data_IF_735726500919
#
_entry.id   IF_735726500919
#
_cell.length_a   1.000
_cell.length_b   1.000
_cell.length_c   1.000
_cell.angle_alpha   90.00
_cell.angle_beta   90.00
_cell.angle_gamma   90.00
#
_symmetry.space_group_name_H-M   'P 1'
#
loop_
_entity.id
_entity.type
_entity.pdbx_description
1 polymer ?
#
# COMPACT_ATOMS: atom_id res chain seq x y z
N UNK A 1 -12.49 -36.08 -42.51
CA UNK A 1 -11.01 -35.67 -41.85
C UNK A 1 -10.99 -33.95 -41.45
N UNK A 2 -11.07 -34.24 -39.92
CA UNK A 2 -10.86 -32.75 -39.56
C UNK A 2 -9.81 -32.36 -39.27
N UNK A 3 -9.06 -31.59 -39.53
CA UNK A 3 -7.60 -31.34 -39.79
C UNK A 3 -7.08 -31.16 -37.82
N UNK A 4 -6.83 -32.18 -37.96
CA UNK A 4 -6.51 -32.21 -36.05
C UNK A 4 -5.39 -31.43 -36.06
N UNK A 5 -5.01 -30.51 -35.55
CA UNK A 5 -4.22 -29.16 -35.43
C UNK A 5 -3.11 -30.13 -34.58
N UNK A 6 -1.88 -30.87 -35.20
CA UNK A 6 -1.22 -31.64 -34.63
C UNK A 6 -0.58 -31.16 -33.41
N UNK A 7 0.17 -31.47 -31.92
CA UNK A 7 0.33 -31.22 -31.05
C UNK A 7 1.56 -30.30 -31.03
N UNK A 8 2.51 -30.69 -31.94
CA UNK A 8 3.83 -30.11 -32.74
C UNK A 8 3.22 -28.38 -33.44
N UNK A 9 2.36 -28.31 -34.15
CA UNK A 9 1.21 -27.41 -34.73
C UNK A 9 1.18 -26.25 -33.61
N UNK A 10 0.49 -26.64 -32.35
CA UNK A 10 -0.07 -26.17 -31.02
C UNK A 10 1.38 -25.73 -30.25
N UNK A 11 2.22 -26.80 -30.44
CA UNK A 11 3.54 -26.10 -29.61
C UNK A 11 4.58 -24.86 -30.72
N UNK A 12 4.66 -24.74 -31.62
CA UNK A 12 4.95 -23.73 -32.72
C UNK A 12 4.17 -22.69 -32.60
N UNK A 13 2.96 -22.85 -32.70
CA UNK A 13 2.10 -21.40 -32.11
C UNK A 13 2.37 -20.61 -30.98
N UNK A 14 2.46 -21.42 -29.53
CA UNK A 14 2.78 -20.95 -28.17
C UNK A 14 4.27 -20.27 -28.22
N UNK A 15 5.22 -21.12 -29.07
CA UNK A 15 6.83 -20.36 -28.65
C UNK A 15 6.68 -19.20 -29.61
N UNK A 16 5.80 -19.35 -30.77
CA UNK A 16 5.65 -17.89 -31.72
C UNK A 16 5.31 -16.44 -30.56
N UNK A 17 4.23 -17.09 -29.82
CA UNK A 17 3.23 -16.30 -28.63
C UNK A 17 4.45 -15.78 -27.87
N UNK A 18 4.90 -16.59 -27.79
CA UNK A 18 6.21 -16.31 -25.95
C UNK A 18 7.34 -15.22 -26.93
N UNK A 19 7.89 -15.48 -28.33
CA UNK A 19 8.54 -14.61 -28.79
C UNK A 19 7.92 -13.20 -28.88
N UNK A 20 6.36 -13.25 -29.44
CA UNK A 20 5.60 -11.73 -29.09
C UNK A 20 5.61 -11.16 -27.97
N UNK A 21 5.61 -12.05 -27.17
CA UNK A 21 5.50 -11.15 -25.53
C UNK A 21 6.70 -11.11 -24.95
N UNK A 22 7.81 -11.54 -25.21
CA UNK A 22 9.22 -11.43 -24.94
C UNK A 22 9.11 -10.07 -25.56
N UNK A 23 8.74 -9.59 -27.03
CA UNK A 23 9.30 -8.49 -27.67
C UNK A 23 8.54 -7.20 -27.50
N UNK A 24 6.99 -7.75 -26.59
CA UNK A 24 6.54 -6.50 -26.02
C UNK A 24 6.73 -5.91 -24.96
N UNK A 25 7.57 -7.24 -23.95
CA UNK A 25 8.33 -6.64 -22.73
C UNK A 25 9.45 -5.78 -23.22
N UNK A 26 10.42 -6.51 -24.13
CA UNK A 26 11.41 -5.43 -24.44
C UNK A 26 10.97 -3.70 -24.74
N UNK A 27 9.99 -3.67 -25.65
CA UNK A 27 8.93 -2.88 -26.28
C UNK A 27 8.81 -1.66 -25.64
N UNK A 28 8.11 -2.65 -24.03
CA UNK A 28 7.85 -2.24 -22.91
C UNK A 28 8.78 -1.60 -22.18
N UNK A 29 9.84 -1.87 -21.95
CA UNK A 29 10.88 -1.51 -21.32
C UNK A 29 11.58 -0.49 -21.84
N UNK A 30 11.82 -0.08 -23.13
CA UNK A 30 12.06 0.97 -24.31
C UNK A 30 11.48 2.12 -23.70
N UNK A 31 9.85 2.26 -23.46
CA UNK A 31 9.76 3.43 -23.49
C UNK A 31 9.00 3.45 -21.70
N UNK A 32 9.91 3.02 -20.90
CA UNK A 32 9.92 3.32 -19.47
C UNK A 32 10.83 4.25 -19.28
N UNK A 33 12.02 3.66 -20.19
CA UNK A 33 13.05 4.35 -19.90
C UNK A 33 13.18 5.93 -20.59
N UNK A 34 12.39 5.86 -21.47
CA UNK A 34 12.26 7.54 -22.05
C UNK A 34 11.22 7.93 -21.02
N UNK A 35 10.32 7.30 -19.99
CA UNK A 35 9.91 8.02 -18.70
C UNK A 35 10.81 8.63 -17.78
N UNK A 36 11.51 7.69 -17.99
CA UNK A 36 12.59 7.91 -16.98
C UNK A 36 13.66 9.14 -17.06
N UNK A 37 14.23 9.04 -18.06
CA UNK A 37 14.54 10.14 -19.12
C UNK A 37 14.22 11.20 -18.59
N UNK A 38 12.73 11.33 -18.97
CA UNK A 38 11.90 13.28 -18.82
C UNK A 38 11.86 13.42 -17.52
N UNK A 39 12.11 11.77 -16.25
CA UNK A 39 12.03 12.82 -14.60
C UNK A 39 13.12 12.75 -14.41
N UNK A 40 14.53 12.88 -14.88
CA UNK A 40 15.49 13.15 -14.25
C UNK A 40 15.36 14.32 -13.09
N UNK A 41 15.88 13.33 -11.75
CA UNK A 41 15.68 14.37 -10.78
C UNK A 41 14.90 14.35 -9.40
N UNK A 42 13.84 13.42 -9.42
CA UNK A 42 13.87 13.52 -8.43
C UNK A 42 14.16 12.05 -7.97
N UNK A 43 14.06 12.46 -6.83
CA UNK A 43 14.32 11.45 -5.43
C UNK A 43 13.82 10.01 -5.27
N UNK A 44 12.51 10.50 -5.48
CA UNK A 44 11.78 8.71 -5.01
C UNK A 44 11.22 8.27 -6.17
N UNK A 45 11.06 7.83 -6.97
CA UNK A 45 10.81 6.90 -8.48
C UNK A 45 9.32 6.57 -8.70
N UNK A 46 9.04 5.46 -7.18
CA UNK A 46 7.94 4.78 -7.53
C UNK A 46 6.25 5.86 -7.36
N UNK A 47 5.57 5.93 -8.10
CA UNK A 47 4.23 6.30 -8.24
C UNK A 47 3.12 4.98 -7.60
N UNK A 48 2.69 4.91 -6.60
CA UNK A 48 1.80 3.97 -6.10
C UNK A 48 0.35 4.12 -6.59
N UNK A 49 -0.21 4.91 -6.79
CA UNK A 49 -1.55 5.29 -6.89
C UNK A 49 -1.21 4.85 -8.99
N UNK A 50 -0.56 5.00 -9.68
CA UNK A 50 0.20 4.74 -11.15
C UNK A 50 -0.15 3.34 -10.64
N UNK A 51 0.55 2.55 -10.15
CA UNK A 51 0.69 1.29 -10.49
C UNK A 51 -0.60 0.53 -9.82
N UNK A 52 -1.44 1.35 -8.97
CA UNK A 52 -2.96 0.81 -8.96
C UNK A 52 -3.84 0.96 -9.89
N UNK A 53 -3.95 1.84 -10.39
CA UNK A 53 -4.32 2.42 -12.11
C UNK A 53 -4.09 1.26 -13.41
N UNK A 54 -3.19 0.75 -12.85
CA UNK A 54 -2.77 -0.16 -14.14
C UNK A 54 -3.21 -1.94 -13.93
N UNK A 55 -3.26 -1.90 -12.70
CA UNK A 55 -3.87 -3.07 -12.17
C UNK A 55 -4.97 -2.94 -12.19
N UNK A 56 -5.65 -2.03 -11.62
CA UNK A 56 -7.44 -1.73 -11.46
C UNK A 56 -7.66 -2.04 -13.34
N UNK A 57 -7.17 -0.89 -14.11
CA UNK A 57 -8.01 -1.44 -15.64
C UNK A 57 -7.52 -2.90 -16.11
N UNK A 58 -6.34 -3.01 -16.02
CA UNK A 58 -5.98 -4.77 -16.13
C UNK A 58 -7.05 -5.73 -15.87
N UNK A 59 -7.90 -5.61 -14.75
CA UNK A 59 -8.24 -6.68 -14.32
C UNK A 59 -9.94 -5.83 -14.99
N UNK A 60 -9.90 -4.70 -14.71
CA UNK A 60 -11.39 -4.43 -15.28
C UNK A 60 -11.93 -4.68 -16.84
N UNK A 61 -10.38 -4.83 -17.72
CA UNK A 61 -10.38 -5.33 -19.10
C UNK A 61 -10.67 -6.64 -19.20
N UNK A 62 -10.10 -7.34 -18.20
CA UNK A 62 -9.87 -8.49 -18.40
C UNK A 62 -10.96 -9.75 -18.89
N UNK A 63 -10.56 -10.46 -19.96
CA UNK A 63 -11.60 -11.78 -20.70
C UNK A 63 -10.97 -12.60 -20.92
N UNK A 64 -11.83 -13.56 -20.96
CA UNK A 64 -10.87 -14.99 -21.21
C UNK A 64 -10.43 -15.99 -19.73
N UNK A 65 -10.08 -17.31 -19.87
CA UNK A 65 -10.07 -18.08 -19.34
C UNK A 65 -8.74 -18.12 -18.30
N UNK A 66 -7.62 -16.90 -18.37
CA UNK A 66 -6.34 -16.81 -17.56
C UNK A 66 -6.97 -15.82 -16.05
N UNK A 67 -6.14 -16.94 -14.95
CA UNK A 67 -6.34 -16.49 -13.74
C UNK A 67 -6.07 -15.38 -13.49
N UNK A 68 -6.63 -14.46 -13.16
CA UNK A 68 -6.22 -12.49 -12.90
C UNK A 68 -5.38 -12.45 -12.02
N UNK A 69 -5.39 -13.11 -11.01
CA UNK A 69 -4.14 -13.02 -9.59
C UNK A 69 -3.15 -13.38 -10.22
N UNK A 70 -3.13 -14.52 -10.96
CA UNK A 70 -1.55 -14.23 -11.99
C UNK A 70 -1.51 -13.18 -12.49
N UNK A 71 -2.13 -12.83 -13.55
CA UNK A 71 -2.17 -11.58 -14.55
C UNK A 71 -1.84 -10.63 -13.73
N UNK A 72 -2.17 -10.41 -12.15
CA UNK A 72 -1.85 -9.05 -11.54
C UNK A 72 -0.52 -8.91 -10.99
N UNK A 73 0.23 -10.67 -10.43
CA UNK A 73 1.26 -11.18 -10.41
C UNK A 73 2.57 -10.60 -11.23
N UNK A 74 2.23 -11.12 -12.26
CA UNK A 74 3.15 -10.62 -13.77
C UNK A 74 3.17 -9.75 -14.15
N UNK A 75 2.39 -8.83 -13.77
CA UNK A 75 2.28 -6.93 -13.95
C UNK A 75 2.68 -6.60 -13.29
N UNK A 76 2.68 -6.86 -11.70
CA UNK A 76 3.67 -6.60 -10.65
C UNK A 76 5.09 -6.77 -10.76
N UNK A 77 5.67 -8.05 -11.34
CA UNK A 77 6.86 -8.18 -11.40
C UNK A 77 7.25 -7.14 -12.54
N UNK A 78 6.68 -6.94 -13.58
CA UNK A 78 6.78 -6.13 -14.81
C UNK A 78 6.79 -4.78 -14.03
N UNK A 79 6.24 -4.46 -13.64
CA UNK A 79 6.63 -3.12 -12.96
C UNK A 79 7.52 -3.02 -12.13
N UNK A 80 7.59 -3.84 -11.04
CA UNK A 80 9.10 -4.04 -10.01
C UNK A 80 10.26 -3.65 -11.24
N UNK A 81 10.57 -5.34 -11.55
CA UNK A 81 11.52 -5.03 -12.61
C UNK A 81 12.24 -3.75 -13.07
N UNK A 82 11.23 -2.81 -13.57
CA UNK A 82 11.20 -1.31 -14.30
C UNK A 82 11.88 0.15 -13.21
N UNK A 83 11.33 -0.27 -12.03
CA UNK A 83 11.51 0.40 -10.99
C UNK A 83 13.47 0.29 -10.67
N UNK A 84 13.79 -1.19 -10.77
CA UNK A 84 15.14 -1.12 -10.38
C UNK A 84 15.88 -0.44 -11.41
N UNK A 85 15.45 -0.16 -12.80
CA UNK A 85 16.53 0.67 -13.68
C UNK A 85 16.18 2.14 -13.06
N UNK A 86 15.66 2.31 -12.70
CA UNK A 86 15.17 3.84 -12.07
C UNK A 86 16.16 4.51 -11.14
N UNK A 87 16.65 3.46 -10.08
CA UNK A 87 17.39 3.61 -9.19
C UNK A 87 18.09 2.90 -7.59
N UNK A 88 18.72 2.63 -6.89
CA UNK A 88 18.83 1.42 -6.01
C UNK A 88 17.76 1.94 -5.18
N UNK A 89 16.79 0.68 -5.50
CA UNK A 89 15.55 0.25 -4.84
C UNK A 89 15.76 -0.87 -3.53
N UNK A 90 15.22 -0.26 -2.08
CA UNK A 90 15.19 -1.23 -1.14
C UNK A 90 14.21 -1.22 -0.22
N UNK A 91 13.61 -2.23 0.57
CA UNK A 91 12.81 -2.17 1.74
C UNK A 91 13.11 -2.00 2.93
N UNK A 92 12.78 -1.49 3.45
CA UNK A 92 12.94 -2.10 5.05
C UNK A 92 11.93 -2.37 5.84
N UNK A 93 11.81 -3.46 6.09
CA UNK A 93 10.89 -4.41 6.83
C UNK A 93 10.99 -4.42 8.63
N UNK A 94 9.48 -3.69 9.20
CA UNK A 94 9.50 -3.82 10.63
C UNK A 94 9.57 -5.09 11.23
N UNK A 95 10.35 -5.67 11.88
CA UNK A 95 10.37 -7.29 12.38
C UNK A 95 10.84 -7.40 14.20
N UNK A 96 9.83 -6.85 14.83
CA UNK A 96 10.27 -7.00 16.10
C UNK A 96 10.88 -8.15 16.63
N UNK A 97 11.44 -7.79 18.45
CA UNK A 97 12.27 -8.86 18.63
C UNK A 97 11.39 -10.34 19.18
N UNK A 98 10.44 -9.73 19.88
CA UNK A 98 9.32 -10.56 19.86
C UNK A 98 8.66 -10.67 18.89
N UNK A 99 8.15 -12.18 18.84
CA UNK A 99 7.02 -12.58 17.62
C UNK A 99 5.58 -11.77 17.87
N UNK A 100 4.80 -11.51 16.84
CA UNK A 100 3.62 -10.88 16.64
C UNK A 100 2.81 -11.70 17.57
N UNK A 101 1.57 -11.54 18.54
CA UNK A 101 0.99 -12.36 19.18
C UNK A 101 0.03 -12.81 17.96
N UNK A 102 0.16 -14.76 17.86
CA UNK A 102 -0.59 -15.52 16.49
C UNK A 102 0.33 -15.76 16.05
N UNK A 103 1.36 -15.26 16.06
CA UNK A 103 2.41 -15.76 14.44
C UNK A 103 3.40 -17.18 15.28
N UNK A 104 3.63 -18.25 14.34
CA UNK A 104 4.06 -19.71 14.64
C UNK A 104 5.21 -19.44 15.28
N UNK A 105 6.49 -19.31 16.02
CA UNK A 105 7.65 -19.16 16.40
C UNK A 105 8.85 -19.43 15.20
N UNK A 106 8.35 -20.34 14.65
CA UNK A 106 9.28 -20.38 13.33
C UNK A 106 9.99 -20.15 12.12
N UNK A 107 9.11 -19.31 11.77
CA UNK A 107 9.95 -18.52 10.74
C UNK A 107 9.56 -16.62 11.13
N UNK A 108 10.76 -16.21 11.65
CA UNK A 108 11.13 -14.98 11.65
C UNK A 108 11.00 -14.14 10.15
N UNK A 109 10.68 -14.87 8.92
CA UNK A 109 10.09 -14.21 8.17
C UNK A 109 8.99 -14.47 7.40
N UNK A 110 7.90 -14.82 8.29
CA UNK A 110 6.63 -14.97 8.03
C UNK A 110 5.76 -13.34 7.96
N UNK A 111 4.84 -13.85 7.05
CA UNK A 111 3.89 -12.56 7.37
C UNK A 111 4.39 -11.19 6.08
N UNK A 112 4.62 -10.29 7.22
CA UNK A 112 5.34 -9.39 6.59
C UNK A 112 6.36 -8.83 5.47
N UNK A 113 7.58 -9.55 5.51
CA UNK A 113 8.38 -10.12 4.91
C UNK A 113 7.94 -10.60 3.52
N UNK A 114 6.82 -11.66 3.22
CA UNK A 114 6.85 -12.25 2.04
C UNK A 114 5.70 -10.98 1.29
N UNK A 115 4.38 -10.36 2.16
CA UNK A 115 4.11 -9.40 1.58
C UNK A 115 4.52 -8.63 1.06
N UNK A 116 5.96 -7.82 1.59
CA UNK A 116 7.00 -7.31 1.05
C UNK A 116 7.77 -7.54 -0.63
N UNK A 117 7.96 -9.16 -0.48
CA UNK A 117 8.66 -9.82 -1.39
C UNK A 117 7.59 -9.63 -3.06
N UNK A 118 6.04 -10.21 -2.13
CA UNK A 118 5.09 -10.50 -3.09
C UNK A 118 4.58 -8.93 -3.94
N UNK A 119 5.21 -7.57 -3.24
CA UNK A 119 5.07 -6.35 -3.80
C UNK A 119 5.51 -5.63 -4.63
N UNK A 120 6.59 -6.06 -3.52
CA UNK A 120 8.43 -5.25 -4.40
C UNK A 120 9.04 -6.36 -5.20
N UNK A 121 8.80 -7.23 -5.59
CA UNK A 121 9.53 -8.58 -6.18
C UNK A 121 10.56 -9.24 -5.66
N UNK A 122 11.30 -9.88 -6.30
CA UNK A 122 11.61 -11.31 -5.14
C UNK A 122 13.27 -10.49 -5.53
N UNK A 123 13.64 -9.79 -6.12
CA UNK A 123 15.24 -9.39 -6.53
C UNK A 123 15.55 -8.21 -5.83
N UNK A 124 14.31 -7.67 -5.25
CA UNK A 124 14.57 -6.26 -4.23
C UNK A 124 15.58 -6.72 -3.10
N UNK A 125 16.55 -5.74 -2.91
CA UNK A 125 17.06 -5.62 -1.39
C UNK A 125 16.11 -5.44 -0.30
N UNK A 126 16.13 -6.70 1.03
CA UNK A 126 15.11 -6.46 1.99
C UNK A 126 16.19 -6.39 3.50
N UNK A 127 15.70 -5.50 4.07
CA UNK A 127 16.58 -5.29 5.67
C UNK A 127 15.31 -5.46 6.90
N UNK A 128 16.00 -6.55 7.74
CA UNK A 128 15.25 -6.21 8.70
C UNK A 128 15.19 -5.31 9.72
N UNK A 129 14.17 -4.38 10.16
CA UNK A 129 14.42 -3.34 11.72
C UNK A 129 13.75 -3.97 12.75
N UNK A 130 14.25 -3.93 13.84
CA UNK A 130 13.73 -4.29 15.21
C UNK A 130 12.38 -3.31 15.89
N UNK A 131 12.97 -1.58 15.27
CA UNK A 131 12.52 -0.81 15.45
C UNK A 131 11.22 -0.47 14.78
N UNK A 132 10.56 -0.26 14.98
CA UNK A 132 9.12 0.69 13.69
C UNK A 132 9.55 2.38 13.63
N UNK A 133 10.40 2.93 15.20
CA UNK A 133 10.79 4.19 15.01
C UNK A 133 11.95 4.59 13.92
N UNK A 134 13.26 3.53 14.02
CA UNK A 134 14.57 3.34 13.40
C UNK A 134 14.11 3.30 11.90
N UNK A 135 13.05 2.70 11.77
CA UNK A 135 12.64 1.89 10.36
C UNK A 135 12.00 3.29 9.58
N UNK A 136 11.04 4.65 10.25
CA UNK A 136 10.59 5.23 9.96
C UNK A 136 11.79 6.59 9.72
N UNK A 137 12.87 5.94 10.80
CA UNK A 137 13.84 7.41 10.54
C UNK A 137 14.64 6.96 8.91
N UNK A 138 15.15 5.49 8.64
CA UNK A 138 15.74 5.15 8.03
C UNK A 138 14.98 5.42 6.45
N UNK A 139 13.53 5.22 6.23
CA UNK A 139 12.76 5.45 5.31
C UNK A 139 12.92 7.24 5.25
N UNK A 140 13.26 8.15 6.07
CA UNK A 140 12.91 9.77 6.39
C UNK A 140 14.50 9.88 5.45
N UNK A 141 15.68 9.51 5.69
CA UNK A 141 16.63 9.66 5.41
C UNK A 141 17.14 8.92 4.13
N UNK A 142 16.08 8.37 3.89
CA UNK A 142 16.29 7.79 2.16
C UNK A 142 17.39 6.39 2.23
N UNK A 143 17.72 6.12 3.52
CA UNK A 143 18.74 4.86 3.48
C UNK A 143 17.88 3.69 3.37
N UNK A 144 16.79 3.38 3.36
CA UNK A 144 15.91 2.49 2.53
C UNK A 144 14.98 3.41 2.03
N UNK A 145 14.38 2.58 1.02
CA UNK A 145 13.34 3.74 -0.12
C UNK A 145 12.11 3.69 0.31
N UNK A 146 11.54 2.53 1.08
CA UNK A 146 10.17 2.23 1.50
C UNK A 146 10.52 1.38 2.96
N UNK A 147 9.38 1.39 3.95
CA UNK A 147 9.29 0.85 5.19
C UNK A 147 7.86 0.20 4.88
N UNK A 148 7.71 -1.45 5.61
CA UNK A 148 6.71 -2.01 5.63
C UNK A 148 6.65 -1.99 7.39
N UNK A 149 5.40 -1.84 7.50
CA UNK A 149 4.66 -1.81 9.10
C UNK A 149 3.28 -2.64 8.98
N UNK A 150 3.23 -2.97 10.68
CA UNK A 150 2.11 -3.68 10.65
C UNK A 150 0.71 -2.63 11.07
N UNK A 151 -0.32 -3.12 10.47
CA UNK A 151 -1.56 -2.32 10.73
C UNK A 151 -1.75 -1.91 12.26
N UNK A 152 -2.19 -0.82 12.53
CA UNK A 152 -2.23 0.40 13.59
C UNK A 152 -3.35 -0.61 14.36
N UNK A 153 -3.35 -0.78 15.84
CA UNK A 153 -4.15 -1.68 16.61
C UNK A 153 -5.03 -0.89 17.41
N UNK A 154 -5.95 -1.00 17.91
CA UNK A 154 -6.94 0.18 18.55
C UNK A 154 -5.96 0.14 20.08
N UNK A 155 -5.46 -0.25 21.01
CA UNK A 155 -4.43 -0.08 22.14
C UNK A 155 -3.15 -0.97 22.11
N UNK A 156 -2.56 -0.40 20.69
CA UNK A 156 -1.00 -0.58 21.14
C UNK A 156 -0.46 -0.04 21.85
N UNK A 157 0.57 -0.51 22.60
CA UNK A 157 1.69 0.36 24.05
C UNK A 157 2.41 1.54 23.22
N UNK A 158 3.12 0.67 21.61
CA UNK A 158 4.17 1.63 21.22
C UNK A 158 3.90 1.82 20.25
N UNK A 159 2.43 2.73 19.73
CA UNK A 159 2.25 2.83 18.16
C UNK A 159 3.52 3.41 17.54
N UNK A 160 3.67 3.19 15.81
CA UNK A 160 4.65 4.01 15.13
C UNK A 160 3.74 5.02 14.85
N UNK A 161 2.59 5.71 14.22
CA UNK A 161 1.56 6.22 13.60
C UNK A 161 2.04 7.60 13.92
N UNK A 162 2.07 7.56 15.30
CA UNK A 162 2.56 9.18 15.64
C UNK A 162 3.77 9.96 15.37
N UNK A 163 4.59 9.10 14.82
CA UNK A 163 5.86 9.20 14.58
C UNK A 163 5.52 9.97 12.79
N UNK A 164 4.75 9.65 12.04
CA UNK A 164 3.80 10.39 10.64
C UNK A 164 3.10 11.18 10.89
N UNK A 165 3.11 11.83 12.12
CA UNK A 165 2.07 13.01 12.72
C UNK A 165 3.02 13.85 12.44
N UNK A 166 3.91 14.61 11.16
CA UNK A 166 4.41 15.34 11.28
C UNK A 166 4.32 16.21 9.78
N UNK A 167 4.38 17.55 9.79
CA UNK A 167 4.67 18.90 8.04
C UNK A 167 5.96 18.44 7.97
N UNK A 168 6.90 18.50 8.13
CA UNK A 168 8.10 18.22 7.91
C UNK A 168 8.83 18.20 6.26
N UNK A 169 9.77 17.90 6.18
CA UNK A 169 10.01 17.67 4.71
C UNK A 169 10.49 16.17 4.60
N UNK A 170 10.16 15.56 3.46
CA UNK A 170 10.27 14.03 3.51
C UNK A 170 9.98 13.26 4.75
N UNK A 171 9.16 13.61 5.36
CA UNK A 171 7.91 13.11 6.57
C UNK A 171 7.45 11.76 5.82
N UNK A 172 7.67 9.97 5.81
CA UNK A 172 7.40 9.73 5.20
C UNK A 172 5.58 9.17 5.44
N UNK A 173 4.89 8.97 4.16
CA UNK A 173 3.32 8.99 4.30
C UNK A 173 2.95 7.31 3.79
N UNK A 174 1.87 6.99 4.41
CA UNK A 174 1.04 5.62 3.81
C UNK A 174 0.36 5.80 2.39
N UNK A 175 1.15 4.72 1.76
CA UNK A 175 1.02 4.85 0.41
C UNK A 175 0.49 3.56 0.06
N UNK A 176 0.17 2.16 0.54
CA UNK A 176 -0.07 0.80 -0.01
C UNK A 176 -0.39 0.36 1.21
N UNK A 177 -1.67 -0.59 1.40
CA UNK A 177 -2.20 -1.61 1.64
C UNK A 177 -1.49 -2.91 1.25
N UNK A 178 -0.85 -3.49 2.10
CA UNK A 178 -0.27 -4.99 1.67
C UNK A 178 -1.48 -6.04 2.28
N UNK A 179 -1.52 -7.60 1.87
CA UNK A 179 -1.44 -8.01 0.54
C UNK A 179 -2.27 -6.89 -0.53
N UNK A 180 -1.67 -6.20 -1.58
CA UNK A 180 -2.50 -5.47 -2.87
C UNK A 180 -3.00 -6.80 -3.49
N UNK A 181 -2.66 -7.89 -3.96
CA UNK A 181 -3.07 -8.95 -4.69
C UNK A 181 -3.69 -10.15 -3.74
N UNK A 182 -4.84 -10.15 -3.50
CA UNK A 182 -5.38 -11.07 -2.27
C UNK A 182 -6.00 -10.65 -1.53
N UNK A 183 -6.68 -10.10 -1.14
CA UNK A 183 -7.65 -10.08 0.16
C UNK A 183 -7.79 -11.10 0.62
N UNK A 184 -8.35 -11.02 1.97
CA UNK A 184 -8.26 -12.02 3.21
C UNK A 184 -9.53 -12.83 3.00
N UNK A 185 -9.29 -13.61 2.10
CA UNK A 185 -10.49 -14.57 2.24
C UNK A 185 -10.17 -15.70 3.38
N UNK A 186 -9.26 -16.14 4.04
CA UNK A 186 -8.81 -17.32 4.64
C UNK A 186 -7.04 -17.16 5.84
N UNK A 187 -7.11 -15.57 5.75
CA UNK A 187 -5.55 -14.98 6.52
C UNK A 187 -5.92 -14.37 7.51
N UNK A 188 -5.15 -14.78 8.81
CA UNK A 188 -6.16 -13.92 10.02
C UNK A 188 -5.43 -12.34 9.86
N UNK A 189 -5.86 -11.47 10.89
CA UNK A 189 -5.80 -10.16 10.78
C UNK A 189 -4.25 -9.85 11.08
N UNK A 190 -3.45 -10.50 11.20
CA UNK A 190 -1.62 -10.20 11.07
C UNK A 190 -1.29 -10.57 9.94
N UNK A 191 -1.76 -10.89 8.61
CA UNK A 191 -1.20 -10.85 7.22
C UNK A 191 -1.53 -10.04 6.47
N UNK A 192 -1.83 -8.13 7.48
CA UNK A 192 -1.40 -7.40 6.95
C UNK A 192 -0.30 -6.06 6.83
N UNK A 193 -0.51 -5.14 6.44
CA UNK A 193 0.53 -4.21 6.51
C UNK A 193 0.37 -2.91 5.60
N UNK A 194 1.02 -2.01 6.14
CA UNK A 194 0.97 -0.51 5.51
C UNK A 194 2.45 -0.17 4.74
N UNK A 195 2.62 0.36 4.11
CA UNK A 195 3.87 0.60 3.46
C UNK A 195 3.94 2.12 3.38
N UNK A 196 5.58 2.82 3.93
CA UNK A 196 5.23 3.56 4.00
C UNK A 196 6.20 4.33 2.85
N UNK A 197 6.35 6.01 2.44
CA UNK A 197 7.64 6.33 1.62
C UNK A 197 7.29 8.09 1.79
N UNK A 198 8.12 9.23 1.57
CA UNK A 198 8.17 9.89 1.52
C UNK A 198 7.69 10.47 0.11
N UNK A 199 6.66 10.32 -0.46
CA UNK A 199 5.76 10.86 -1.76
C UNK A 199 4.58 11.16 -1.59
N UNK A 200 4.41 12.30 -2.32
CA UNK A 200 2.88 12.70 -2.50
C UNK A 200 2.02 11.76 -3.05
N UNK A 201 1.03 11.77 -1.99
CA UNK A 201 -0.17 10.78 -2.34
C UNK A 201 -0.85 11.39 -3.49
N UNK A 202 -1.52 10.49 -4.81
CA UNK A 202 -2.35 11.04 -5.86
C UNK A 202 -3.45 10.44 -5.73
N UNK A 203 -4.98 10.56 -6.10
CA UNK A 203 -5.94 9.71 -6.23
C UNK A 203 -5.63 8.41 -6.85
N UNK A 204 -6.59 7.35 -6.56
CA UNK A 204 -6.56 5.97 -7.15
C UNK A 204 -8.36 5.98 -7.74
N UNK A 205 -9.02 6.62 -7.25
CA UNK A 205 -10.73 6.95 -7.43
C UNK A 205 -11.20 5.91 -6.63
N UNK A 206 -10.29 4.91 -5.76
CA UNK A 206 -11.11 3.86 -4.71
C UNK A 206 -10.23 3.91 -3.52
N UNK A 207 -9.89 4.90 -2.71
CA UNK A 207 -8.81 5.23 -2.16
C UNK A 207 -9.21 5.17 -0.56
N UNK A 208 -8.21 4.92 0.49
CA UNK A 208 -8.36 5.24 2.13
C UNK A 208 -7.42 6.05 1.82
N UNK A 209 -7.86 7.08 3.05
CA UNK A 209 -6.91 8.12 3.75
C UNK A 209 -6.82 8.07 4.95
N UNK A 210 -5.42 7.44 5.95
CA UNK A 210 -5.46 7.80 7.93
C UNK A 210 -5.37 8.85 7.58
N UNK A 211 -5.53 9.84 8.90
CA UNK A 211 -5.15 10.99 10.00
C UNK A 211 -5.63 11.20 10.97
N UNK A 212 -4.83 12.33 11.22
CA UNK A 212 -4.01 12.32 13.00
C UNK A 212 -4.93 13.73 13.61
N UNK A 213 -5.62 13.49 14.34
CA UNK A 213 -6.52 14.61 15.18
C UNK A 213 -5.64 14.99 16.12
N UNK A 214 -4.80 16.06 16.07
CA UNK A 214 -4.04 16.17 17.99
C UNK A 214 -5.25 17.43 18.86
N UNK A 215 -5.20 16.58 19.81
CA UNK A 215 -6.31 17.69 21.08
C UNK A 215 -5.22 17.87 22.45
N UNK A 216 -5.84 18.64 23.63
CA UNK A 216 -5.07 18.49 24.71
C UNK A 216 -6.08 17.43 25.80
N UNK A 217 -7.43 16.71 25.39
CA UNK A 217 -7.96 15.76 25.99
C UNK A 217 -8.33 15.08 25.28
N UNK A 218 -8.89 14.02 25.73
CA UNK A 218 -9.25 12.59 24.65
C UNK A 218 -10.68 12.85 24.55
N UNK A 219 -10.53 13.10 23.43
CA UNK A 219 -11.68 12.91 22.09
C UNK A 219 -12.38 11.33 22.44
N UNK A 220 -13.66 11.08 22.83
CA UNK A 220 -14.18 9.48 22.91
C UNK A 220 -14.26 9.41 21.39
N UNK A 221 -14.30 7.94 20.77
CA UNK A 221 -14.73 7.58 19.75
C UNK A 221 -15.88 8.12 18.64
N UNK A 222 -17.11 7.69 20.17
CA UNK A 222 -18.29 7.92 19.26
C UNK A 222 -18.31 9.47 18.98
N UNK A 223 -17.53 10.47 19.88
CA UNK A 223 -17.56 12.29 19.08
C UNK A 223 -16.94 12.32 17.97
N UNK A 224 -15.55 11.67 18.00
CA UNK A 224 -14.77 11.54 16.51
C UNK A 224 -15.46 10.88 15.51
N UNK A 225 -16.41 10.02 15.73
CA UNK A 225 -16.57 9.27 14.53
C UNK A 225 -18.13 10.66 14.13
N UNK A 226 -19.33 10.68 15.22
CA UNK A 226 -20.11 11.42 14.73
C UNK A 226 -19.55 12.74 14.35
N UNK A 227 -18.52 13.43 14.58
CA UNK A 227 -18.02 14.96 14.00
C UNK A 227 -16.95 14.25 12.58
N UNK A 228 -16.56 13.12 11.95
CA UNK A 228 -16.59 12.88 10.62
C UNK A 228 -17.66 12.78 10.11
N UNK A 229 -18.59 12.01 10.29
CA UNK A 229 -19.70 11.99 9.76
C UNK A 229 -20.12 13.54 9.37
N UNK A 230 -20.40 14.25 10.39
CA UNK A 230 -20.91 15.91 9.81
C UNK A 230 -20.04 15.99 8.61
N UNK A 231 -18.62 16.33 9.10
CA UNK A 231 -17.75 16.79 7.71
C UNK A 231 -17.69 15.49 6.79
N UNK A 232 -18.55 14.80 6.38
CA UNK A 232 -19.19 13.90 5.16
C UNK A 232 -17.90 13.04 4.95
N UNK A 233 -17.23 12.16 6.30
CA UNK A 233 -15.92 11.23 6.49
C UNK A 233 -16.80 10.26 6.81
N UNK A 234 -16.57 9.38 6.11
CA UNK A 234 -17.06 8.13 6.63
C UNK A 234 -15.83 7.07 7.42
N UNK A 235 -15.87 6.60 8.60
CA UNK A 235 -14.53 6.25 8.97
C UNK A 235 -14.80 4.85 9.49
N UNK A 236 -13.85 4.00 9.25
CA UNK A 236 -13.60 2.91 9.43
C UNK A 236 -12.65 1.74 10.46
N UNK A 237 -11.89 2.65 10.64
CA UNK A 237 -11.06 2.49 11.85
C UNK A 237 -10.68 3.99 12.94
N UNK A 238 -10.43 3.67 14.24
CA UNK A 238 -9.81 4.54 14.71
C UNK A 238 -8.98 4.16 16.29
N UNK A 239 -7.79 5.15 16.44
CA UNK A 239 -7.23 4.51 17.55
C UNK A 239 -7.01 5.35 18.36
N UNK A 240 -6.48 5.88 19.53
CA UNK A 240 -5.95 7.03 20.16
C UNK A 240 -4.79 6.49 20.97
N UNK A 241 -3.54 7.64 21.23
CA UNK A 241 -2.88 7.63 21.74
C UNK A 241 -2.59 8.60 22.63
N UNK A 242 -1.98 8.21 23.83
CA UNK A 242 -1.61 9.21 24.36
C UNK A 242 -0.04 9.51 25.07
N UNK A 243 0.40 10.91 24.83
CA UNK A 243 1.86 10.93 24.68
C UNK A 243 2.60 10.95 26.26
N UNK A 244 3.41 9.60 26.45
CA UNK A 244 3.93 9.72 27.76
C UNK A 244 4.84 10.63 27.76
N UNK A 245 5.71 11.38 27.30
CA UNK A 245 6.44 12.93 27.27
C UNK A 245 5.42 13.90 27.89
N UNK A 246 4.41 13.91 27.04
CA UNK A 246 3.49 15.39 27.20
C UNK A 246 2.24 14.84 27.23
N UNK A 247 2.21 14.70 28.67
CA UNK A 247 0.43 13.86 29.26
C UNK A 247 -0.71 14.67 28.65
N UNK A 248 -0.60 16.12 28.26
CA UNK A 248 -1.77 16.69 27.71
C UNK A 248 -1.71 16.55 25.92
N UNK A 249 -1.42 15.50 25.68
CA UNK A 249 -1.15 15.61 24.07
C UNK A 249 -1.84 14.32 23.68
N UNK A 250 -2.98 14.22 22.93
CA UNK A 250 -3.98 13.16 22.89
C UNK A 250 -3.73 13.05 21.50
N UNK A 251 -3.24 12.18 20.54
CA UNK A 251 -3.47 11.56 19.20
C UNK A 251 -4.28 10.75 19.20
N UNK A 252 -5.29 11.08 17.84
CA UNK A 252 -6.58 10.36 17.44
C UNK A 252 -6.30 9.68 16.19
N UNK A 253 -5.72 8.23 15.90
CA UNK A 253 -5.63 8.12 14.35
C UNK A 253 -7.29 8.04 14.16
N UNK A 254 -7.41 8.24 12.47
CA UNK A 254 -8.84 8.11 12.03
C UNK A 254 -8.44 7.28 10.46
N UNK A 255 -8.91 5.96 10.07
CA UNK A 255 -8.83 5.21 8.69
C UNK A 255 -10.45 5.98 8.21
N UNK A 256 -10.36 6.83 6.81
CA UNK A 256 -11.43 7.56 5.88
C UNK A 256 -11.82 6.74 4.76
N UNK A 257 -12.86 6.73 4.61
CA UNK A 257 -13.10 6.45 3.14
C UNK A 257 -12.55 7.85 2.06
N UNK A 258 -12.20 7.25 1.06
CA UNK A 258 -11.79 7.98 0.10
C UNK A 258 -10.27 8.96 -0.05
N UNK A 259 -10.14 9.48 -1.04
CA UNK A 259 -8.86 10.19 -0.79
C UNK A 259 -8.66 11.59 -0.51
N UNK A 260 -8.28 12.14 0.71
CA UNK A 260 -8.67 13.45 1.62
C UNK A 260 -6.96 14.27 1.71
N UNK A 261 -6.98 15.03 1.39
CA UNK A 261 -5.72 15.96 1.55
C UNK A 261 -5.70 17.16 2.80
N UNK A 262 -4.24 17.70 3.05
CA UNK A 262 -4.28 18.43 4.31
C UNK A 262 -5.13 20.11 4.22
N UNK A 263 -5.68 20.35 2.51
CA UNK A 263 -6.60 21.43 1.94
C UNK A 263 -7.53 21.52 1.86
N UNK A 264 -8.18 19.34 2.28
CA UNK A 264 -9.66 19.56 1.78
C UNK A 264 -10.34 20.14 2.60
N UNK A 265 -11.85 20.63 2.46
CA UNK A 265 -12.67 21.19 2.91
C UNK A 265 -13.31 20.61 4.19
N UNK A 266 -13.20 19.15 3.85
CA UNK A 266 -13.67 18.27 4.57
C UNK A 266 -13.00 18.49 6.17
N UNK A 267 -11.57 18.41 6.31
CA UNK A 267 -10.84 18.58 7.21
C UNK A 267 -11.48 20.27 7.72
N UNK A 268 -11.64 20.97 7.33
CA UNK A 268 -12.03 22.44 8.08
C UNK A 268 -13.12 21.85 8.66
N UNK A 269 -14.17 21.16 8.00
CA UNK A 269 -15.34 20.98 8.34
C UNK A 269 -15.45 20.16 9.57
N UNK A 270 -14.28 19.19 9.78
CA UNK A 270 -13.94 18.50 10.91
C UNK A 270 -13.70 19.18 11.97
N UNK A 271 -12.59 20.38 11.85
CA UNK A 271 -11.87 21.11 13.14
C UNK A 271 -13.14 21.86 13.57
N UNK A 272 -13.99 22.57 12.71
CA UNK A 272 -15.45 23.33 13.14
C UNK A 272 -16.27 22.19 14.18
N UNK A 273 -16.41 20.78 13.50
CA UNK A 273 -17.25 20.17 14.17
C UNK A 273 -16.85 19.76 15.94
N UNK A 274 -15.51 19.44 15.75
CA UNK A 274 -15.01 19.26 17.03
C UNK A 274 -14.35 20.47 18.35
N UNK A 275 -15.08 21.50 17.64
CA UNK A 275 -15.13 22.54 18.45
C UNK A 275 -13.97 23.65 19.30
N UNK A 276 -12.75 23.12 18.41
CA UNK A 276 -11.77 23.94 19.09
C UNK A 276 -10.97 22.78 19.89
N UNK A 277 -11.32 21.57 20.12
CA UNK A 277 -11.12 20.38 21.10
C UNK A 277 -9.92 19.83 20.59
N UNK A 278 -9.66 20.08 18.69
CA UNK A 278 -8.81 19.50 18.04
C UNK A 278 -7.73 20.74 18.06
N UNK A 279 -6.44 20.94 18.26
CA UNK A 279 -5.52 21.46 18.22
C UNK A 279 -4.92 21.76 16.80
N UNK A 280 -4.89 20.36 16.49
CA UNK A 280 -4.24 20.08 14.97
C UNK A 280 -5.13 18.59 14.32
N UNK A 281 -5.22 19.04 12.27
CA UNK A 281 -6.00 17.64 11.68
C UNK A 281 -4.73 17.84 10.95
N UNK A 282 -4.13 16.37 10.60
CA UNK A 282 -3.09 16.13 9.29
C UNK A 282 -3.30 15.03 8.86
N UNK A 283 -2.93 14.63 7.68
CA UNK A 283 -3.16 13.39 6.68
C UNK A 283 -1.92 13.10 6.90
N UNK A 284 -1.58 11.50 7.37
CA UNK A 284 -0.50 10.66 7.29
C UNK A 284 -0.13 9.35 5.90
N UNK A 285 -1.41 9.54 5.14
CA UNK A 285 -0.97 9.07 3.79
C UNK A 285 -2.28 8.62 3.25
N UNK A 286 -2.81 8.26 2.18
CA UNK A 286 -3.41 7.49 1.60
C UNK A 286 -3.00 6.54 0.61
N UNK A 287 -3.95 5.32 0.11
CA UNK A 287 -3.44 3.93 -0.65
C UNK A 287 -4.83 3.83 -1.12
N UNK A 288 -4.53 3.16 -2.58
CA UNK A 288 -5.19 2.61 -3.12
C UNK A 288 -5.83 1.06 -2.66
N UNK A 289 -7.27 0.94 -2.91
CA UNK A 289 -7.77 -0.49 -1.94
C UNK A 289 -7.34 -1.63 -3.05
N UNK A 290 -6.60 -2.54 -1.76
CA UNK A 290 -6.24 -3.65 -2.80
C UNK A 290 -7.53 -4.36 -3.36
N UNK A 291 -6.86 -5.41 -4.25
CA UNK A 291 -7.93 -6.04 -5.28
C UNK A 291 -8.55 -6.82 -4.41
N UNK A 292 -10.11 -7.35 -3.93
CA UNK A 292 -10.94 -8.33 -3.04
C UNK A 292 -10.77 -9.08 -4.23
N UNK A 293 -10.96 -10.52 -3.66
CA UNK A 293 -11.92 -11.72 -3.95
C UNK A 293 -12.42 -11.85 -4.92
N UNK A 294 -13.38 -11.44 -5.29
CA UNK A 294 -14.42 -11.48 -5.94
C UNK A 294 -13.98 -10.41 -7.40
N UNK A 295 -13.27 -9.40 -7.35
CA UNK A 295 -12.33 -8.61 -8.54
C UNK A 295 -11.71 -9.98 -8.97
N UNK A 296 -11.01 -10.73 -8.18
CA UNK A 296 -9.93 -11.72 -8.58
C UNK A 296 -10.01 -12.71 -9.29
N UNK A 297 -11.75 -12.99 -9.29
CA UNK A 297 -12.69 -13.94 -9.51
C UNK A 297 -12.66 -14.20 -11.26
N UNK A 298 -12.09 -15.70 -11.83
CA UNK A 298 -12.10 -16.04 -13.22
C UNK A 298 -13.25 -16.59 -13.19
N UNK A 299 -14.01 -15.86 -14.57
CA UNK A 299 -15.29 -16.58 -14.46
C UNK A 299 -15.07 -17.89 -15.03
N UNK A 300 -15.60 -19.25 -14.30
CA UNK A 300 -14.90 -20.24 -14.92
C UNK A 300 -16.27 -20.81 -16.39
N UNK A 301 -15.37 -20.90 -17.08
CA UNK A 301 -16.29 -21.31 -18.46
C UNK A 301 -17.35 -22.53 -18.09
N UNK A 302 -18.70 -21.96 -18.05
CA UNK A 302 -19.31 -23.41 -17.82
C UNK A 302 -19.10 -24.61 -19.50
N UNK A 303 -18.56 -25.57 -19.34
CA UNK A 303 -18.70 -26.71 -20.35
C UNK A 303 -19.95 -26.96 -20.71
N UNK A 304 -20.27 -26.90 -21.37
CA UNK A 304 -21.48 -26.99 -22.01
C UNK A 304 -21.60 -27.97 -23.09
#
# INVERSE_FOLDING_TARGET
MSADTSLDALRREIDDIDNNIHDLIMRRTQVVEQVREAKRGQMVKIRPARECSILYRLIERHKGPFPKRELARIWRELIVATLSFEGPFSIGVHMPDAPDPGEPRHDRRSGRWNMARDQYGSFTPMSGYSSARRLIDAVRSHETTVGVLAIPERNEEKPWWPHLASKAENTPRIITRLPFIGAPGDREPNDQALVICPVTSEPTGRDRTYMVVESADEIGLERLSTACKTAQMITTFTAVWRDPETPSRYLHLAEIEGFITDDDSRILRLSESLDGIASSIMTIGSYGMPLNVQQLETEKQTKD
#
